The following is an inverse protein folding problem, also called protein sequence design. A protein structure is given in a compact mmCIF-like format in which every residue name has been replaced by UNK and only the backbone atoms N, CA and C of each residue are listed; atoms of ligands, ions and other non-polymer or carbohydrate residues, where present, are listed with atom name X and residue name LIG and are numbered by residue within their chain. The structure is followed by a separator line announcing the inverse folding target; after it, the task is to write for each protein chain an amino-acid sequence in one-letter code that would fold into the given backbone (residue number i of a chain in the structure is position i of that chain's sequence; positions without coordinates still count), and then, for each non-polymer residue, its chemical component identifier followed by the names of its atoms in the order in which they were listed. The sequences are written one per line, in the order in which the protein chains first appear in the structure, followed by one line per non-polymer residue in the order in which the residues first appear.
data_IF_360817179028
#
_entry.id   IF_360817179028
#
_cell.length_a   1.000
_cell.length_b   1.000
_cell.length_c   1.000
_cell.angle_alpha   90.00
_cell.angle_beta   90.00
_cell.angle_gamma   90.00
#
_symmetry.space_group_name_H-M   'P 1'
#
loop_
_entity.id
_entity.type
_entity.pdbx_description
1 polymer ?
#
# COMPACT_ATOMS: atom_id res chain seq x y z
N UNK A 1 16.62 0.10 4.89
CA UNK A 1 15.85 -0.63 4.90
C UNK A 1 17.19 -1.63 3.61
N UNK A 2 17.12 -2.95 4.33
CA UNK A 2 17.36 -4.20 3.59
C UNK A 2 17.10 -4.58 2.20
N UNK A 3 18.12 -4.52 0.96
CA UNK A 3 17.67 -4.87 -0.33
C UNK A 3 17.37 -6.23 0.06
N UNK A 4 16.46 -7.17 -0.78
CA UNK A 4 16.32 -8.55 -0.63
C UNK A 4 17.15 -9.21 -1.54
N UNK A 5 17.58 -10.16 -1.11
CA UNK A 5 18.58 -10.72 -2.30
C UNK A 5 18.34 -10.92 -3.25
N UNK A 6 18.90 -11.31 -4.48
CA UNK A 6 17.89 -11.39 -6.10
C UNK A 6 17.43 -12.68 -6.45
N UNK A 7 16.43 -12.57 -7.06
CA UNK A 7 15.48 -13.33 -7.27
C UNK A 7 16.16 -15.06 -8.12
N UNK A 8 17.29 -14.28 -9.04
CA UNK A 8 18.30 -15.23 -9.69
C UNK A 8 19.06 -16.05 -8.61
N UNK A 9 19.73 -15.62 -7.68
CA UNK A 9 20.75 -16.48 -6.58
C UNK A 9 19.54 -16.93 -5.60
N UNK A 10 18.21 -16.44 -5.70
CA UNK A 10 17.07 -17.47 -5.09
C UNK A 10 17.04 -18.98 -5.90
N UNK A 11 17.29 -18.54 -6.84
CA UNK A 11 16.89 -19.68 -8.47
C UNK A 11 17.56 -20.32 -8.18
N UNK A 12 18.91 -20.15 -8.47
CA UNK A 12 20.12 -21.19 -8.34
C UNK A 12 20.54 -22.08 -7.53
N UNK A 13 20.13 -21.33 -5.99
CA UNK A 13 20.41 -21.61 -4.85
C UNK A 13 19.51 -23.35 -4.98
N UNK A 14 18.04 -22.77 -4.77
CA UNK A 14 17.10 -24.30 -5.00
C UNK A 14 17.23 -25.16 -5.86
N UNK A 15 17.65 -24.63 -6.97
CA UNK A 15 18.15 -25.97 -8.20
C UNK A 15 19.27 -26.59 -7.42
N UNK A 16 20.12 -26.25 -6.96
CA UNK A 16 20.88 -26.52 -6.31
C UNK A 16 20.73 -27.63 -5.13
N UNK A 17 19.72 -27.19 -4.34
CA UNK A 17 18.93 -27.80 -3.26
C UNK A 17 18.12 -29.43 -3.98
N UNK A 18 17.38 -28.79 -5.19
CA UNK A 18 16.72 -29.95 -5.92
C UNK A 18 17.73 -31.10 -6.50
N UNK A 19 19.12 -30.30 -6.51
CA UNK A 19 20.16 -31.52 -7.13
C UNK A 19 21.11 -32.60 -5.95
N UNK A 20 20.64 -32.33 -4.80
CA UNK A 20 20.15 -32.88 -3.66
C UNK A 20 21.39 -32.70 -2.92
N UNK A 21 21.57 -30.94 -2.99
CA UNK A 21 22.51 -30.52 -1.96
C UNK A 21 21.77 -30.26 -0.83
N UNK A 22 22.35 -30.45 0.06
CA UNK A 22 21.85 -30.02 1.49
C UNK A 22 22.05 -28.23 1.55
N UNK A 23 20.93 -27.75 2.10
CA UNK A 23 20.35 -26.46 2.60
C UNK A 23 21.67 -25.37 2.84
N UNK A 24 22.41 -26.05 3.61
CA UNK A 24 24.03 -25.93 4.21
C UNK A 24 25.12 -25.61 3.16
N UNK A 25 25.21 -26.98 2.46
CA UNK A 25 26.41 -27.04 0.98
C UNK A 25 25.50 -25.93 -0.05
N UNK A 26 24.64 -25.76 -0.61
CA UNK A 26 24.20 -25.25 -1.07
C UNK A 26 24.03 -23.44 -0.79
N UNK A 27 24.06 -23.30 0.64
CA UNK A 27 23.87 -22.22 1.28
C UNK A 27 25.82 -21.85 0.69
N UNK A 28 27.07 -22.94 1.67
CA UNK A 28 28.09 -22.20 1.45
C UNK A 28 28.49 -21.98 -0.54
N UNK A 29 28.30 -22.59 -1.12
CA UNK A 29 28.40 -22.76 -2.77
C UNK A 29 28.05 -21.38 -3.03
N UNK A 30 26.76 -20.87 -2.78
CA UNK A 30 26.23 -19.68 -2.94
C UNK A 30 26.94 -18.06 -2.10
N UNK A 31 28.07 -18.33 -1.08
CA UNK A 31 27.81 -17.14 -0.40
C UNK A 31 26.28 -16.63 0.32
N UNK A 32 26.05 -17.16 0.64
CA UNK A 32 24.12 -16.94 1.36
C UNK A 32 24.34 -17.95 3.15
N UNK A 33 24.22 -16.73 3.74
CA UNK A 33 23.98 -17.50 5.52
C UNK A 33 22.69 -18.95 4.84
N UNK A 34 23.17 -19.80 6.05
CA UNK A 34 22.20 -21.21 5.83
C UNK A 34 20.98 -20.61 6.39
N UNK A 35 20.98 -19.62 6.99
CA UNK A 35 19.18 -19.80 7.94
C UNK A 35 18.59 -18.90 6.91
N UNK A 36 19.75 -18.09 5.64
CA UNK A 36 18.51 -17.39 4.86
C UNK A 36 17.96 -18.76 3.60
N UNK A 37 19.06 -19.69 3.00
CA UNK A 37 18.83 -20.99 1.85
C UNK A 37 17.19 -21.60 3.17
N UNK A 38 17.35 -21.88 3.98
CA UNK A 38 16.99 -22.80 4.67
C UNK A 38 15.41 -21.97 5.01
N UNK A 39 15.32 -20.75 4.84
CA UNK A 39 14.21 -19.68 5.44
C UNK A 39 13.63 -19.88 3.43
N UNK A 40 14.14 -19.73 2.54
CA UNK A 40 13.94 -19.50 1.22
C UNK A 40 13.73 -21.21 0.50
N UNK A 41 13.79 -22.50 1.47
CA UNK A 41 13.09 -23.60 1.19
C UNK A 41 11.85 -24.04 1.83
N UNK A 42 12.07 -23.52 3.04
CA UNK A 42 10.71 -23.54 3.92
C UNK A 42 9.42 -22.47 3.26
N UNK A 43 10.14 -21.63 2.85
CA UNK A 43 8.86 -20.49 2.06
C UNK A 43 8.10 -21.59 1.05
N UNK A 44 9.66 -21.92 -0.08
CA UNK A 44 9.04 -22.87 -1.12
C UNK A 44 7.87 -23.88 -1.12
N UNK A 45 8.43 -24.60 0.30
CA UNK A 45 7.59 -25.89 0.74
C UNK A 45 6.05 -25.65 1.54
N UNK A 46 6.16 -24.34 1.98
CA UNK A 46 4.89 -24.04 2.55
C UNK A 46 3.58 -22.95 1.44
N UNK A 47 4.85 -22.31 0.92
CA UNK A 47 3.64 -21.41 -0.31
C UNK A 47 3.82 -21.93 -1.70
N UNK A 48 4.38 -22.53 -2.03
CA UNK A 48 5.16 -22.46 -3.50
C UNK A 48 5.64 -21.86 -3.86
N UNK A 49 5.94 -20.36 -3.48
CA UNK A 49 7.26 -19.24 -3.62
C UNK A 49 7.93 -18.84 -3.00
N UNK A 50 9.27 -18.61 -3.30
CA UNK A 50 10.29 -18.17 -2.96
C UNK A 50 11.00 -16.64 -3.08
N UNK A 51 9.80 -15.98 -3.49
CA UNK A 51 9.81 -14.78 -4.37
C UNK A 51 9.95 -13.91 -2.58
N UNK A 52 10.48 -12.68 -2.57
CA UNK A 52 10.77 -11.47 -1.52
C UNK A 52 9.02 -11.50 -1.41
N UNK A 53 9.22 -11.42 -0.03
CA UNK A 53 7.67 -10.57 0.46
C UNK A 53 7.78 -9.31 -0.02
N UNK A 54 6.48 -8.35 -0.55
CA UNK A 54 6.98 -7.15 -0.48
C UNK A 54 7.33 -6.39 0.51
N UNK A 55 8.32 -5.45 0.67
CA UNK A 55 8.94 -4.94 1.58
C UNK A 55 8.41 -2.88 1.69
N UNK A 56 8.04 -2.86 2.94
CA UNK A 56 7.09 -1.26 2.83
C UNK A 56 5.59 -1.58 2.25
N UNK A 57 5.04 -0.53 1.88
CA UNK A 57 3.28 -0.20 1.62
C UNK A 57 3.07 0.41 2.81
N UNK A 58 1.93 1.16 3.12
CA UNK A 58 0.52 1.57 3.97
C UNK A 58 0.47 0.21 4.60
N UNK A 59 0.44 0.46 5.85
CA UNK A 59 -0.04 -0.79 6.97
C UNK A 59 -0.52 -0.23 7.91
N UNK A 60 -1.41 1.23 7.64
CA UNK A 60 -1.85 1.87 8.62
C UNK A 60 -3.30 2.80 7.94
N UNK A 61 -3.23 2.39 6.70
CA UNK A 61 -4.93 2.73 6.00
C UNK A 61 -5.42 1.98 6.05
N UNK A 62 -5.55 0.46 6.25
CA UNK A 62 -6.29 -0.93 6.31
C UNK A 62 -7.42 -0.98 6.57
N UNK A 63 -7.61 -0.07 7.86
CA UNK A 63 -9.14 0.29 9.22
C UNK A 63 -9.86 1.46 7.96
N UNK A 64 -9.38 2.30 7.28
CA UNK A 64 -10.38 3.12 6.77
C UNK A 64 -10.50 2.91 5.42
N UNK A 65 -9.73 2.15 4.97
CA UNK A 65 -9.99 1.70 3.54
C UNK A 65 -11.20 0.08 3.46
N UNK A 66 -11.19 -0.45 4.79
CA UNK A 66 -12.14 -1.66 4.98
C UNK A 66 -13.73 -0.97 5.23
N UNK A 67 -13.53 0.57 5.43
CA UNK A 67 -14.80 0.88 5.61
C UNK A 67 -14.75 2.11 4.22
N UNK A 68 -14.19 2.32 3.23
CA UNK A 68 -14.50 2.71 2.14
C UNK A 68 -15.24 3.24 1.92
N UNK A 69 -16.91 2.05 1.41
CA UNK A 69 -17.62 2.54 1.34
C UNK A 69 -18.89 3.31 2.12
N UNK A 70 -18.32 3.13 2.97
CA UNK A 70 -19.25 4.24 3.99
C UNK A 70 -18.51 6.07 4.08
N UNK A 71 -17.68 5.76 3.80
CA UNK A 71 -16.94 7.32 3.88
C UNK A 71 -17.76 7.97 2.61
N UNK A 72 -17.70 7.51 1.33
CA UNK A 72 -17.75 7.49 0.01
C UNK A 72 -19.31 8.00 0.17
N UNK A 73 -20.34 7.11 0.52
CA UNK A 73 -21.44 7.52 0.95
C UNK A 73 -21.70 8.54 1.36
N UNK A 74 -20.93 8.91 2.67
CA UNK A 74 -21.60 10.17 3.23
C UNK A 74 -20.90 11.32 2.59
N UNK A 75 -20.26 11.20 2.13
CA UNK A 75 -19.49 12.35 0.92
C UNK A 75 -19.82 12.47 -0.56
N UNK A 76 -20.67 11.19 -0.69
CA UNK A 76 -21.80 11.45 -2.08
C UNK A 76 -23.04 12.07 -1.77
N UNK A 77 -23.43 11.59 -0.78
CA UNK A 77 -24.87 12.35 0.13
C UNK A 77 -24.62 13.95 -0.10
N UNK A 78 -23.39 14.45 0.66
CA UNK A 78 -22.64 15.82 1.14
C UNK A 78 -22.00 16.06 0.32
N UNK A 79 -21.87 16.60 -0.96
CA UNK A 79 -20.29 17.02 -1.53
C UNK A 79 -19.40 18.06 -1.40
N UNK A 80 -20.34 19.13 -0.42
CA UNK A 80 -19.51 19.85 0.32
C UNK A 80 -18.83 19.67 1.48
N UNK A 81 -19.34 18.77 1.94
CA UNK A 81 -19.05 18.56 3.52
C UNK A 81 -17.06 18.56 3.53
N UNK A 82 -17.42 19.49 4.72
CA UNK A 82 -15.30 19.80 5.07
C UNK A 82 -14.97 18.26 5.64
N UNK A 83 -13.99 17.94 5.61
CA UNK A 83 -13.00 17.14 6.38
C UNK A 83 -13.05 16.34 7.97
N UNK A 84 -13.54 17.46 8.79
CA UNK A 84 -14.15 17.74 10.05
C UNK A 84 -15.51 17.54 10.14
N UNK A 85 -16.71 17.62 9.10
CA UNK A 85 -17.67 17.01 9.52
C UNK A 85 -17.71 15.94 9.15
N UNK A 86 -16.81 15.43 8.09
CA UNK A 86 -17.08 14.12 7.91
C UNK A 86 -16.57 13.18 9.22
N UNK A 87 -15.44 13.83 9.59
CA UNK A 87 -14.86 13.43 10.69
C UNK A 87 -16.11 12.62 11.85
N UNK A 88 -16.97 14.11 12.34
CA UNK A 88 -17.73 13.94 13.02
C UNK A 88 -18.46 12.39 12.50
N UNK A 89 -19.31 12.85 11.60
CA UNK A 89 -20.50 11.71 10.99
C UNK A 89 -20.00 10.45 10.98
N UNK A 90 -18.11 10.18 10.82
CA UNK A 90 -17.75 8.68 10.85
C UNK A 90 -17.57 8.21 12.56
N UNK A 91 -17.39 9.09 13.17
CA UNK A 91 -17.20 8.87 15.09
C UNK A 91 -18.95 8.46 15.46
N UNK A 92 -19.93 9.16 14.78
CA UNK A 92 -21.19 8.61 15.49
C UNK A 92 -21.49 7.10 14.57
N UNK A 93 -21.00 6.80 13.64
CA UNK A 93 -20.74 5.40 12.95
C UNK A 93 -19.78 4.65 13.57
N UNK A 94 -18.66 4.94 14.80
CA UNK A 94 -17.73 4.09 15.30
C UNK A 94 -16.71 3.83 14.64
N UNK A 95 -16.33 4.84 13.39
CA UNK A 95 -15.41 4.84 12.59
C UNK A 95 -14.48 5.77 13.24
N UNK A 96 -13.38 5.79 14.19
CA UNK A 96 -12.42 6.91 14.51
C UNK A 96 -11.20 6.73 13.64
N UNK A 97 -11.23 8.07 12.91
CA UNK A 97 -10.22 8.43 11.96
C UNK A 97 -9.56 10.05 12.68
N UNK A 98 -8.43 10.38 12.05
CA UNK A 98 -7.67 11.59 11.71
C UNK A 98 -8.26 12.19 10.60
N UNK A 99 -8.36 13.55 10.65
CA UNK A 99 -8.18 14.33 9.47
C UNK A 99 -7.21 14.25 8.36
N UNK A 100 -5.92 14.07 8.93
CA UNK A 100 -5.21 13.98 7.76
C UNK A 100 -5.37 12.29 7.59
N UNK A 101 -5.72 11.10 8.19
CA UNK A 101 -6.39 10.03 7.39
C UNK A 101 -7.14 10.35 6.48
N UNK A 102 -8.37 11.10 6.59
CA UNK A 102 -9.02 10.95 5.93
C UNK A 102 -8.68 11.90 4.67
N UNK A 103 -7.66 12.72 4.75
CA UNK A 103 -7.04 13.18 3.37
C UNK A 103 -6.26 12.50 2.78
N UNK A 104 -5.44 11.58 3.18
CA UNK A 104 -4.91 10.79 2.84
C UNK A 104 -6.00 9.56 2.08
N UNK A 105 -6.66 9.07 2.68
CA UNK A 105 -7.20 8.77 2.02
C UNK A 105 -8.27 9.09 0.79
N UNK A 106 -8.50 10.05 0.68
CA UNK A 106 -9.07 10.91 -0.16
C UNK A 106 -8.08 11.16 -1.67
N UNK A 107 -6.82 11.48 -1.35
CA UNK A 107 -5.54 11.44 -2.09
C UNK A 107 -5.39 10.12 -2.61
N UNK A 108 -5.81 8.82 -1.66
CA UNK A 108 -5.56 7.78 -2.55
C UNK A 108 -6.29 7.02 -3.28
N UNK A 109 -7.64 7.95 -3.43
CA UNK A 109 -8.53 7.32 -4.28
C UNK A 109 -8.72 8.70 -5.08
N UNK A 110 -7.62 9.94 -4.81
CA UNK A 110 -7.27 9.84 -6.65
C UNK A 110 -8.54 11.88 -6.52
N UNK A 111 -9.22 11.45 -4.74
CA UNK A 111 -9.87 12.49 -5.06
C UNK A 111 -9.96 13.63 -4.31
N UNK A 112 -8.66 14.56 -5.01
CA UNK A 112 -8.37 16.06 -4.38
C UNK A 112 -9.29 17.60 -5.13
N UNK A 113 -9.59 18.01 -4.09
CA UNK A 113 -10.42 19.30 -3.80
C UNK A 113 -9.05 20.49 -4.73
N UNK A 114 -9.74 20.38 -6.50
CA UNK A 114 -9.05 21.45 -7.04
C UNK A 114 -8.87 22.96 -6.17
N UNK A 115 -7.97 23.35 -5.99
CA UNK A 115 -7.32 24.40 -5.19
C UNK A 115 -7.62 25.73 -6.40
N UNK A 116 -8.60 26.01 -6.92
CA UNK A 116 -8.58 27.52 -7.76
C UNK A 116 -9.60 28.07 -6.93
N UNK A 117 -9.21 29.41 -6.57
CA UNK A 117 -9.93 30.66 -6.39
C UNK A 117 -11.06 30.64 -7.70
N UNK A 118 -12.71 31.02 -7.14
CA UNK A 118 -13.05 31.68 -8.29
C UNK A 118 -12.74 32.93 -8.48
N UNK A 119 -12.42 33.15 -9.98
CA UNK A 119 -12.45 34.32 -10.52
C UNK A 119 -13.56 34.50 -10.68
N UNK A 120 -14.31 35.90 -10.62
CA UNK A 120 -15.49 36.66 -10.88
C UNK A 120 -15.22 36.62 -12.47
N UNK A 121 -16.48 36.22 -13.26
CA UNK A 121 -16.35 36.63 -14.44
C UNK A 121 -16.12 37.96 -15.30
N UNK A 122 -15.24 38.04 -16.29
CA UNK A 122 -14.71 39.08 -16.37
C UNK A 122 -16.10 39.85 -17.28
N UNK A 123 -16.24 41.17 -16.66
CA UNK A 123 -17.18 41.74 -17.05
C UNK A 123 -17.36 41.67 -19.03
N UNK A 124 -18.13 41.34 -19.56
CA UNK A 124 -18.74 41.61 -21.06
C UNK A 124 -18.77 43.16 -21.16
N UNK A 125 -17.49 43.64 -21.88
CA UNK A 125 -18.16 45.25 -22.24
C UNK A 125 -19.02 45.44 -23.29
N UNK A 126 -19.43 45.87 -23.65
CA UNK A 126 -20.23 46.51 -25.21
C UNK A 126 -19.55 46.37 -25.94
N UNK A 127 -19.34 45.66 -27.29
CA UNK A 127 -18.74 46.00 -28.19
C UNK A 127 -19.77 46.56 -28.87
N UNK A 128 -18.80 48.10 -29.23
CA UNK A 128 -19.16 49.51 -30.04
C UNK A 128 -19.02 48.46 -31.65
#
# INVERSE_FOLDING_TARGET
MGQPLSMDLRKRLLAAIDAGMSCRAAAARFGVAPSTAIRWQDQRRTTGSFAPKPQGGDMRSRRIEERQAEILAIWEARKDISLEELRAALIDLGLHVSVAGLHRFFVHHGMTRKKRLAMQSSRTAPMS
#
